data_IF_271818669269
#
_entry.id   IF_271818669269
#
_cell.length_a   1.000
_cell.length_b   1.000
_cell.length_c   1.000
_cell.angle_alpha   90.00
_cell.angle_beta   90.00
_cell.angle_gamma   90.00
#
_symmetry.space_group_name_H-M   'P 1'
#
loop_
_entity.id
_entity.type
_entity.pdbx_description
1 polymer ?
#
# COMPACT_ATOMS: atom_id res chain seq x y z
N UNK A 1 26.88 -2.60 22.64
CA UNK A 1 26.29 -2.20 21.87
C UNK A 1 24.76 -1.50 23.21
N UNK A 2 24.86 -0.03 22.70
CA UNK A 2 23.93 0.40 23.99
C UNK A 2 22.60 0.86 22.99
N UNK A 3 21.76 -0.32 23.04
CA UNK A 3 20.17 0.07 22.50
C UNK A 3 19.71 1.45 23.84
N UNK A 4 19.86 2.78 22.66
CA UNK A 4 18.92 3.89 23.33
C UNK A 4 17.70 3.44 23.64
N UNK A 5 17.05 3.10 24.85
CA UNK A 5 15.72 2.99 25.18
C UNK A 5 15.33 4.46 25.27
N UNK A 6 14.29 5.01 23.80
CA UNK A 6 13.89 6.34 24.36
C UNK A 6 12.70 6.35 25.11
N UNK A 7 13.01 7.05 25.99
CA UNK A 7 12.12 7.45 27.39
C UNK A 7 10.80 8.08 26.48
N UNK A 8 9.84 7.99 26.83
CA UNK A 8 8.94 8.72 26.18
C UNK A 8 7.99 9.41 26.90
N UNK A 9 8.20 10.82 26.89
CA UNK A 9 7.71 12.01 27.50
C UNK A 9 6.33 12.29 26.81
N UNK A 10 5.59 12.82 27.78
CA UNK A 10 3.94 12.99 27.32
C UNK A 10 3.72 14.17 26.73
N UNK A 11 4.84 14.63 26.45
CA UNK A 11 4.91 16.24 25.75
C UNK A 11 5.30 16.58 24.36
N UNK A 12 5.86 15.36 23.78
CA UNK A 12 6.43 14.77 22.79
C UNK A 12 5.25 15.15 21.57
N UNK A 13 5.79 16.02 20.41
CA UNK A 13 4.82 16.03 19.60
C UNK A 13 4.88 14.88 18.38
N UNK A 14 3.47 13.77 18.64
CA UNK A 14 4.02 12.65 18.64
C UNK A 14 3.62 12.23 16.74
N UNK A 15 3.33 13.34 16.65
CA UNK A 15 2.72 13.33 15.02
C UNK A 15 4.36 14.25 14.22
N UNK A 16 5.25 14.73 14.69
CA UNK A 16 6.47 15.11 14.55
C UNK A 16 7.33 14.24 14.32
N UNK A 17 7.54 13.65 15.69
CA UNK A 17 7.98 11.97 15.62
C UNK A 17 7.65 11.14 14.60
N UNK A 18 6.72 10.87 14.19
CA UNK A 18 6.04 9.78 13.45
C UNK A 18 6.22 10.57 11.99
N UNK A 19 6.50 11.63 11.66
CA UNK A 19 6.33 12.22 10.53
C UNK A 19 8.02 11.92 10.16
N UNK A 20 8.97 11.75 11.10
CA UNK A 20 10.92 11.67 10.77
C UNK A 20 10.79 9.92 10.64
N UNK A 21 9.70 9.36 10.74
CA UNK A 21 10.43 7.52 10.36
C UNK A 21 10.68 7.85 8.71
N UNK A 22 11.12 6.86 8.36
CA UNK A 22 11.54 6.54 6.68
C UNK A 22 10.23 6.10 6.41
N UNK A 23 9.95 4.95 6.97
CA UNK A 23 8.07 4.37 6.85
C UNK A 23 7.17 4.94 6.25
N UNK A 24 7.37 6.68 7.17
CA UNK A 24 5.94 7.65 6.70
C UNK A 24 6.30 8.34 5.29
N UNK A 25 7.41 8.73 5.66
CA UNK A 25 8.36 9.35 4.66
C UNK A 25 7.55 8.72 2.89
N UNK A 26 7.89 7.35 2.81
CA UNK A 26 7.42 6.32 1.62
C UNK A 26 6.34 6.38 1.49
N UNK A 27 5.38 6.25 2.84
CA UNK A 27 3.77 6.24 2.80
C UNK A 27 3.42 7.33 2.27
N UNK A 28 3.77 9.28 2.23
CA UNK A 28 3.54 9.88 2.00
C UNK A 28 3.76 10.39 0.27
N UNK A 29 5.05 9.63 0.06
CA UNK A 29 4.98 9.63 -1.51
C UNK A 29 4.04 8.93 -2.21
N UNK A 30 3.50 7.22 -1.45
CA UNK A 30 2.65 6.81 -2.18
C UNK A 30 1.78 7.58 -2.22
N UNK A 31 0.94 7.56 -1.17
CA UNK A 31 -0.17 8.44 -0.81
C UNK A 31 -0.16 10.03 -1.72
N UNK A 32 0.58 10.71 -2.02
CA UNK A 32 0.65 11.66 -3.02
C UNK A 32 1.42 11.49 -4.94
N UNK A 33 0.64 10.60 -5.22
CA UNK A 33 1.48 10.17 -6.21
C UNK A 33 0.17 10.89 -7.52
N UNK A 34 0.73 11.17 -8.34
CA UNK A 34 -0.34 12.34 -9.00
C UNK A 34 -1.26 11.03 -10.12
N UNK A 35 -2.83 11.36 -9.87
CA UNK A 35 -3.69 10.41 -10.59
C UNK A 35 -4.18 11.43 -11.59
N UNK A 36 -3.69 13.18 -11.86
CA UNK A 36 -5.08 13.90 -12.73
C UNK A 36 -5.37 13.26 -13.93
N UNK A 37 -3.94 12.49 -14.35
CA UNK A 37 -3.97 12.15 -16.00
C UNK A 37 -3.97 10.45 -16.12
N UNK A 38 -5.32 9.88 -14.69
CA UNK A 38 -4.92 8.54 -15.14
C UNK A 38 -6.02 8.33 -15.36
N UNK A 39 -6.46 7.35 -16.67
CA UNK A 39 -7.57 7.03 -17.29
C UNK A 39 -7.05 5.46 -17.25
N UNK A 40 -7.24 4.86 -16.30
CA UNK A 40 -7.39 3.44 -16.20
C UNK A 40 -8.80 2.85 -16.36
N UNK A 41 -8.76 1.89 -17.74
CA UNK A 41 -10.07 1.00 -17.79
C UNK A 41 -10.47 0.14 -16.77
N UNK A 42 -9.00 -0.50 -15.80
CA UNK A 42 -9.12 -1.54 -14.45
C UNK A 42 -9.85 -0.90 -13.49
N UNK A 43 -9.77 0.63 -13.34
CA UNK A 43 -10.33 1.72 -12.29
C UNK A 43 -11.72 1.60 -12.69
N UNK A 44 -12.02 1.87 -13.88
CA UNK A 44 -13.36 2.29 -14.41
C UNK A 44 -14.25 0.88 -14.33
N UNK A 45 -13.45 -0.08 -14.29
CA UNK A 45 -13.94 -1.54 -14.05
C UNK A 45 -14.28 -2.09 -12.68
N UNK A 46 -13.59 -1.51 -11.78
CA UNK A 46 -13.59 -1.80 -10.60
C UNK A 46 -15.14 -1.96 -10.12
N UNK A 47 -16.22 -1.74 -10.59
CA UNK A 47 -17.26 -2.11 -10.01
C UNK A 47 -18.00 -1.04 -8.76
N UNK A 48 -17.54 -0.12 -8.51
CA UNK A 48 -17.65 0.42 -7.20
C UNK A 48 -17.92 2.00 -7.96
N UNK A 49 -19.16 2.26 -7.24
CA UNK A 49 -19.25 3.95 -7.69
C UNK A 49 -18.90 4.89 -6.69
N UNK A 50 -18.07 4.66 -5.61
CA UNK A 50 -17.23 5.40 -4.48
C UNK A 50 -15.93 5.87 -5.41
N UNK A 51 -16.30 7.15 -5.05
CA UNK A 51 -14.86 7.79 -5.73
C UNK A 51 -13.46 7.71 -4.58
N UNK A 52 -13.52 7.35 -3.59
CA UNK A 52 -12.47 6.86 -2.88
C UNK A 52 -12.18 5.21 -3.51
N UNK A 53 -12.73 4.36 -3.32
CA UNK A 53 -12.27 3.31 -4.53
C UNK A 53 -11.99 3.93 -5.51
N UNK A 54 -12.16 4.57 -6.41
CA UNK A 54 -11.29 4.52 -7.46
C UNK A 54 -9.88 5.79 -7.28
N UNK A 55 -10.39 6.94 -6.48
CA UNK A 55 -8.93 7.06 -6.28
C UNK A 55 -7.81 6.13 -5.69
N UNK A 56 -8.49 5.49 -4.60
CA UNK A 56 -7.12 4.35 -4.26
C UNK A 56 -6.95 3.57 -5.20
N UNK A 57 -7.89 3.04 -6.16
CA UNK A 57 -7.37 2.13 -7.37
C UNK A 57 -6.20 2.98 -8.43
N UNK A 58 -6.46 3.95 -8.56
CA UNK A 58 -5.48 4.87 -9.41
C UNK A 58 -4.06 4.94 -8.98
N UNK A 59 -4.07 5.38 -7.90
CA UNK A 59 -2.97 5.36 -6.64
C UNK A 59 -2.36 3.80 -6.64
N UNK A 60 -3.04 3.05 -7.02
CA UNK A 60 -1.99 1.70 -7.06
C UNK A 60 -1.57 1.73 -8.18
N UNK A 61 -2.44 2.14 -9.49
CA UNK A 61 -1.82 1.43 -10.53
C UNK A 61 -0.77 2.69 -11.08
N UNK A 62 -0.69 3.93 -10.72
CA UNK A 62 0.67 4.64 -11.16
C UNK A 62 1.50 4.62 -9.74
N UNK A 63 1.42 4.13 -8.63
CA UNK A 63 2.54 3.90 -8.27
C UNK A 63 3.24 2.16 -8.39
N UNK A 64 2.28 1.50 -8.80
CA UNK A 64 3.22 0.32 -9.61
C UNK A 64 3.87 0.82 -11.35
N UNK A 65 3.29 1.70 -11.58
CA UNK A 65 3.71 2.20 -13.18
C UNK A 65 5.24 3.05 -12.36
N UNK A 66 5.06 3.79 -11.45
CA UNK A 66 6.58 4.53 -10.67
C UNK A 66 7.47 3.48 -10.73
N UNK A 67 6.99 2.58 -9.98
CA UNK A 67 8.01 1.35 -9.54
C UNK A 67 8.59 0.78 -10.79
N UNK A 68 7.69 0.53 -11.95
CA UNK A 68 8.46 -0.33 -13.07
C UNK A 68 9.76 0.46 -13.39
N UNK A 69 9.64 1.65 -13.12
CA UNK A 69 10.91 2.35 -13.98
C UNK A 69 12.16 2.00 -12.57
N UNK A 70 11.96 1.46 -11.72
CA UNK A 70 12.94 1.14 -10.92
C UNK A 70 14.20 0.37 -11.05
N UNK A 71 15.07 -0.09 -10.63
CA UNK A 71 15.80 -1.17 -10.67
C UNK A 71 16.24 -1.45 -9.53
N UNK A 72 17.15 -2.76 -9.05
CA UNK A 72 17.87 -2.81 -8.12
C UNK A 72 17.39 -3.35 -6.63
N UNK A 73 18.24 -2.73 -5.89
CA UNK A 73 17.31 -2.36 -4.74
C UNK A 73 16.71 -1.23 -4.40
N UNK A 74 16.59 -0.08 -4.97
CA UNK A 74 15.36 1.00 -4.92
C UNK A 74 13.69 0.25 -5.39
N UNK A 75 13.70 -0.79 -6.42
CA UNK A 75 13.01 -1.06 -6.72
C UNK A 75 12.56 -2.34 -5.64
N UNK A 76 13.31 -2.92 -4.79
CA UNK A 76 12.74 -4.06 -4.07
C UNK A 76 12.77 -3.08 -2.76
N UNK A 77 12.66 -2.25 -2.15
CA UNK A 77 12.96 -1.56 -1.31
C UNK A 77 11.07 -0.64 -1.56
N UNK A 78 10.97 -0.16 -2.87
CA UNK A 78 10.03 0.80 -3.04
C UNK A 78 8.67 -0.63 -3.31
N UNK A 79 9.08 -1.66 -3.50
CA UNK A 79 7.81 -2.84 -3.82
C UNK A 79 7.58 -2.91 -2.34
N UNK A 80 8.53 -2.90 -1.36
CA UNK A 80 8.42 -3.95 -0.12
C UNK A 80 7.29 -2.25 0.61
N UNK A 81 7.67 -1.20 0.49
CA UNK A 81 6.80 0.37 1.18
C UNK A 81 5.58 -0.15 0.43
N UNK A 82 5.30 -0.25 -0.93
CA UNK A 82 4.53 -0.49 -1.16
C UNK A 82 3.31 -1.53 -1.15
N UNK A 83 3.72 -2.51 -0.68
CA UNK A 83 2.94 -3.93 -0.12
C UNK A 83 2.60 -3.77 0.85
N UNK A 84 3.22 -2.85 1.73
CA UNK A 84 2.68 -2.67 3.39
C UNK A 84 1.31 -1.32 3.10
N UNK A 85 2.17 -0.31 2.48
CA UNK A 85 0.58 0.47 2.01
C UNK A 85 -0.43 0.11 1.33
N UNK A 86 -0.46 -0.81 0.72
CA UNK A 86 -1.27 -1.56 -0.03
C UNK A 86 -2.37 -2.16 0.80
N UNK A 87 -1.49 -3.03 1.85
CA UNK A 87 -2.35 -4.07 2.37
C UNK A 87 -3.00 -2.65 3.64
N UNK A 88 -2.20 -1.87 4.39
CA UNK A 88 -2.87 -0.88 4.99
C UNK A 88 -4.04 -0.06 4.73
N UNK A 89 -4.08 0.05 3.07
CA UNK A 89 -5.34 0.70 2.57
C UNK A 89 -6.17 0.24 2.49
N UNK A 90 -6.22 -1.47 2.29
CA UNK A 90 -7.37 -2.28 2.07
C UNK A 90 -7.67 -2.46 3.43
N UNK A 91 -6.71 -2.74 4.25
CA UNK A 91 -7.69 -3.28 6.14
C UNK A 91 -7.77 -2.18 6.32
N UNK A 92 -7.91 -0.54 6.13
CA UNK A 92 -8.59 0.50 7.03
C UNK A 92 -9.80 0.71 5.97
N UNK A 93 -9.73 0.56 4.64
CA UNK A 93 -11.34 0.54 3.93
C UNK A 93 -12.02 -0.94 3.49
N UNK A 94 -11.83 -1.49 3.98
CA UNK A 94 -12.49 -2.94 3.78
C UNK A 94 -12.52 -3.64 4.33
N UNK A 95 -12.06 -3.79 5.62
CA UNK A 95 -12.44 -4.72 7.17
C UNK A 95 -12.79 -3.55 8.27
N UNK A 96 -13.82 -4.40 8.92
CA UNK A 96 -14.18 -4.13 10.43
C UNK A 96 -13.38 -4.60 11.13
N UNK A 97 -12.00 -4.66 11.64
CA UNK A 97 -11.30 -5.42 12.53
C UNK A 97 -10.65 -6.23 11.69
N UNK A 98 -10.96 -7.58 11.83
CA UNK A 98 -10.58 -8.86 11.10
C UNK A 98 -10.95 -9.17 9.98
N UNK A 99 -12.59 -8.84 10.76
CA UNK A 99 -13.87 -9.15 9.48
C UNK A 99 -13.86 -8.45 8.35
N UNK A 100 -13.97 -8.77 7.11
CA UNK A 100 -14.50 -8.73 5.62
C UNK A 100 -15.56 -7.39 5.60
N UNK A 101 -15.50 -6.23 5.61
CA UNK A 101 -16.41 -5.54 4.87
C UNK A 101 -17.25 -5.55 3.56
N UNK A 102 -18.59 -5.13 3.79
CA UNK A 102 -19.83 -4.91 2.83
C UNK A 102 -19.22 -4.99 1.51
N UNK A 103 -18.02 -3.96 1.33
CA UNK A 103 -17.38 -3.82 -0.50
C UNK A 103 -15.95 -4.39 -0.09
N UNK A 104 -16.01 -5.43 0.76
CA UNK A 104 -14.55 -6.60 -0.10
C UNK A 104 -14.49 -6.74 -1.26
N UNK A 105 -15.97 -7.08 -2.52
CA UNK A 105 -15.46 -7.52 -3.40
C UNK A 105 -14.24 -6.63 -4.32
N UNK A 106 -14.75 -4.82 -3.89
CA UNK A 106 -13.68 -3.79 -4.31
C UNK A 106 -12.04 -4.02 -4.01
N UNK A 107 -12.06 -4.80 -2.98
CA UNK A 107 -10.18 -5.01 -2.14
C UNK A 107 -10.26 -6.28 -3.64
N UNK A 108 -10.74 -7.26 -3.83
CA UNK A 108 -10.48 -8.62 -4.68
C UNK A 108 -9.72 -8.13 -5.74
N UNK A 109 -10.77 -7.29 -6.55
CA UNK A 109 -10.41 -6.25 -7.86
C UNK A 109 -9.11 -5.58 -7.40
N UNK A 110 -9.22 -4.81 -6.60
CA UNK A 110 -7.22 -4.12 -6.30
C UNK A 110 -6.18 -4.99 -6.14
N UNK A 111 -6.65 -6.53 -5.32
CA UNK A 111 -5.53 -7.65 -5.92
C UNK A 111 -5.25 -8.43 -6.92
N UNK A 112 -6.34 -8.17 -7.93
CA UNK A 112 -6.34 -9.03 -9.57
C UNK A 112 -5.44 -8.01 -9.87
N UNK A 113 -5.49 -6.32 -9.94
CA UNK A 113 -5.11 -5.31 -10.52
C UNK A 113 -3.41 -5.45 -10.41
N UNK A 114 -3.56 -5.62 -8.86
CA UNK A 114 -2.09 -5.86 -8.89
C UNK A 114 -1.19 -7.19 -9.26
N UNK A 115 -2.05 -8.09 -9.18
CA UNK A 115 -1.51 -9.21 -9.77
C UNK A 115 -1.68 -9.70 -11.17
N UNK A 116 -2.29 -8.47 -11.88
CA UNK A 116 -2.62 -8.17 -13.39
C UNK A 116 -1.05 -7.55 -14.38
N UNK A 117 -1.00 -6.34 -13.34
CA UNK A 117 0.07 -5.56 -13.77
C UNK A 117 1.54 -5.88 -13.12
N UNK A 118 1.65 -6.45 -12.16
CA UNK A 118 3.19 -6.70 -11.38
C UNK A 118 4.00 -8.32 -12.44
N UNK A 119 3.35 -8.72 -13.10
CA UNK A 119 4.20 -9.49 -14.36
C UNK A 119 4.42 -8.89 -15.65
N UNK A 120 3.47 -7.76 -16.05
CA UNK A 120 3.73 -6.95 -17.06
C UNK A 120 4.82 -6.70 -17.01
N UNK A 121 5.57 -5.75 -16.00
CA UNK A 121 6.17 -5.16 -15.51
C UNK A 121 7.77 -6.21 -15.31
N UNK A 122 8.71 -6.62 -16.44
CA UNK A 122 9.40 -7.96 -16.33
C UNK A 122 10.52 -7.91 -15.04
N UNK A 123 9.86 -7.24 -14.07
CA UNK A 123 11.59 -7.14 -12.72
C UNK A 123 10.09 -6.87 -12.21
N UNK A 124 9.10 -6.81 -11.65
CA UNK A 124 8.26 -6.23 -10.74
C UNK A 124 7.68 -7.64 -9.92
N UNK A 125 8.55 -8.60 -9.54
CA UNK A 125 8.09 -9.91 -8.96
C UNK A 125 8.01 -9.64 -7.45
N UNK A 126 9.02 -8.51 -6.73
CA UNK A 126 9.20 -8.08 -5.59
C UNK A 126 7.93 -7.10 -5.07
N UNK A 127 6.78 -6.49 -6.07
CA UNK A 127 5.69 -5.99 -6.05
C UNK A 127 4.69 -6.77 -6.16
N UNK A 128 4.58 -8.07 -6.36
CA UNK A 128 3.06 -8.50 -5.72
C UNK A 128 2.75 -8.77 -4.57
N UNK A 129 1.23 -8.37 -4.36
CA UNK A 129 0.77 -8.56 -3.26
C UNK A 129 -0.07 -10.08 -3.28
N UNK A 130 0.15 -10.73 -3.23
CA UNK A 130 -0.63 -11.91 -3.07
C UNK A 130 -1.75 -11.91 -2.14
N UNK A 131 -2.65 -12.63 -3.20
CA UNK A 131 -4.18 -12.65 -1.81
C UNK A 131 -3.64 -14.09 -1.08
N UNK A 132 -3.17 -13.78 0.01
CA UNK A 132 -3.06 -14.33 1.18
C UNK A 132 -4.46 -14.17 1.62
N UNK A 133 -5.26 -15.98 1.81
CA UNK A 133 -6.74 -15.61 2.78
C UNK A 133 -6.14 -15.41 4.05
N UNK A 134 -5.80 -13.73 4.21
CA UNK A 134 -5.32 -13.65 6.09
C UNK A 134 -6.18 -12.50 5.96
N UNK A 135 -6.12 -12.06 7.12
CA UNK A 135 -6.52 -11.01 8.34
C UNK A 135 -5.96 -10.29 8.15
N UNK A 136 -6.40 -8.50 8.48
CA UNK A 136 -5.27 -7.26 8.68
C UNK A 136 -4.58 -7.64 9.90
N UNK A 137 -4.30 -8.75 10.99
CA UNK A 137 -3.48 -9.26 11.79
C UNK A 137 -2.32 -9.62 11.27
N UNK A 138 -2.71 -10.54 10.33
CA UNK A 138 -1.85 -11.43 9.62
C UNK A 138 -0.55 -10.87 9.03
N UNK A 139 -1.04 -9.23 8.25
CA UNK A 139 -0.37 -8.27 7.41
C UNK A 139 0.25 -7.59 8.72
N UNK A 140 -0.06 -7.09 9.85
CA UNK A 140 0.64 -6.37 10.75
C UNK A 140 1.64 -7.23 11.41
N UNK A 141 1.78 -8.57 11.33
CA UNK A 141 3.62 -9.74 11.67
C UNK A 141 4.30 -9.37 11.03
N UNK A 142 4.33 -9.16 9.69
CA UNK A 142 5.22 -8.95 8.78
C UNK A 142 5.65 -8.03 8.48
N UNK A 143 5.33 -6.97 9.32
CA UNK A 143 5.91 -5.03 9.52
C UNK A 143 7.22 -5.10 10.65
N UNK A 144 7.08 -6.68 11.45
CA UNK A 144 8.40 -6.17 12.52
C UNK A 144 9.35 -7.15 12.23
N UNK A 145 9.51 -8.28 11.55
CA UNK A 145 10.28 -9.45 11.22
C UNK A 145 11.43 -9.05 10.40
#
# INVERSE_FOLDING_TARGET
>A
MIYNKMELSPKNNWVEVLQNFSSHKEYEKLDKVDIANENSNHCNDLGSSDDEDKTLCKKVEQNLRRLSTLHGDELKSGCYYFQHWFFDNIAKKYYNGNDRGKNYAVAEKLFDIVSTLTPVYSKMEACKCYFEPGKPEDWKKKIFA
#
